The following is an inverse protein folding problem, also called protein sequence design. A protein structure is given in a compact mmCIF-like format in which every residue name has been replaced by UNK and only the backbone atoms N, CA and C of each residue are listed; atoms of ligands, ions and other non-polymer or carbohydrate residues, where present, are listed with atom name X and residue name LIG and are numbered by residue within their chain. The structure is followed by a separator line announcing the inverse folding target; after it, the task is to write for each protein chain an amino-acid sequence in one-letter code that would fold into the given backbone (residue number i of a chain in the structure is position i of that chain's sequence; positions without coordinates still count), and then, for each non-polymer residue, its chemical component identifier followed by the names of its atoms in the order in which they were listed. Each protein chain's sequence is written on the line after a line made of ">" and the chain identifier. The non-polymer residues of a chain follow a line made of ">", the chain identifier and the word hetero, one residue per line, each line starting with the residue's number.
data_IF_534191675983
#
_entry.id   IF_534191675983
#
_cell.length_a   1.000
_cell.length_b   1.000
_cell.length_c   1.000
_cell.angle_alpha   90.00
_cell.angle_beta   90.00
_cell.angle_gamma   90.00
#
_symmetry.space_group_name_H-M   'P 1'
#
loop_
_entity.id
_entity.type
_entity.pdbx_description
1 polymer ?
#
# COMPACT_ATOMS: atom_id res chain seq x y z
N UNK A 1 12.57 19.13 6.14
CA UNK A 1 11.52 18.67 7.21
C UNK A 1 10.84 17.64 6.88
N UNK A 2 11.24 16.65 8.36
CA UNK A 2 10.33 15.16 7.96
C UNK A 2 8.93 15.56 8.40
N UNK A 3 8.19 15.80 7.25
CA UNK A 3 6.46 16.12 7.75
C UNK A 3 6.28 14.61 8.61
N UNK A 4 6.58 14.40 10.02
CA UNK A 4 5.99 13.42 10.73
C UNK A 4 5.17 12.88 10.16
N UNK A 5 5.49 11.26 10.18
CA UNK A 5 4.41 10.24 9.70
C UNK A 5 3.23 10.34 10.90
N UNK A 6 2.26 10.63 10.08
CA UNK A 6 0.92 10.80 11.67
C UNK A 6 0.37 10.27 11.01
N UNK A 7 -0.49 8.92 11.65
CA UNK A 7 -1.42 8.13 11.63
C UNK A 7 -1.05 6.85 11.73
N UNK A 8 -1.82 6.10 10.98
CA UNK A 8 -1.66 4.54 11.23
C UNK A 8 0.07 3.96 10.39
N UNK A 9 0.82 3.44 10.97
CA UNK A 9 2.02 2.85 10.62
C UNK A 9 2.31 1.68 10.68
N UNK A 10 2.75 1.20 9.60
CA UNK A 10 3.20 -0.21 9.19
C UNK A 10 4.99 -0.10 8.90
N UNK A 11 5.25 -1.24 9.98
CA UNK A 11 6.80 -1.13 10.03
C UNK A 11 7.45 -2.58 10.35
N UNK A 12 8.46 -2.72 9.34
CA UNK A 12 8.69 -3.92 9.05
C UNK A 12 10.07 -4.25 8.05
N UNK A 13 10.04 -5.47 7.55
CA UNK A 13 11.34 -6.16 6.32
C UNK A 13 10.14 -6.40 5.35
N UNK A 14 10.48 -6.03 4.15
CA UNK A 14 9.48 -6.48 2.98
C UNK A 14 10.17 -7.80 2.96
N UNK A 15 9.30 -9.01 2.99
CA UNK A 15 9.61 -9.71 2.51
C UNK A 15 9.24 -10.39 1.03
N UNK A 16 8.32 -9.74 0.44
CA UNK A 16 7.66 -9.92 -0.83
C UNK A 16 6.98 -8.52 -1.72
N UNK A 17 7.01 -9.26 -3.30
CA UNK A 17 6.40 -7.80 -3.66
C UNK A 17 6.23 -8.56 -5.15
N UNK A 18 4.32 -7.74 -4.69
CA UNK A 18 3.68 -8.54 -6.19
C UNK A 18 2.97 -7.42 -7.04
N UNK A 19 3.02 -7.41 -8.41
CA UNK A 19 2.79 -6.16 -9.12
C UNK A 19 1.85 -6.78 -10.43
N UNK A 20 0.20 -5.86 -9.92
CA UNK A 20 -0.64 -6.21 -11.22
C UNK A 20 -0.80 -4.42 -11.84
N UNK A 21 -1.38 -5.06 -12.65
CA UNK A 21 -1.84 -3.96 -13.31
C UNK A 21 -3.10 -3.70 -13.68
N UNK A 22 -4.20 -2.91 -13.31
CA UNK A 22 -5.55 -2.21 -12.68
C UNK A 22 -6.05 -1.50 -13.95
N UNK A 23 -7.20 -1.74 -14.67
CA UNK A 23 -8.28 -1.13 -15.74
C UNK A 23 -8.09 -1.70 -17.01
N UNK A 24 -8.85 -1.23 -18.14
CA UNK A 24 -8.96 -1.18 -19.78
C UNK A 24 -7.24 -1.24 -20.23
N UNK A 25 -6.70 0.65 -19.78
CA UNK A 25 -6.47 0.89 -20.06
C UNK A 25 -4.83 1.13 -19.61
N UNK A 26 -4.13 0.44 -18.64
CA UNK A 26 -3.18 0.03 -18.17
C UNK A 26 -2.76 0.86 -18.07
N UNK A 27 -3.00 2.14 -17.11
CA UNK A 27 -2.15 3.42 -16.94
C UNK A 27 -1.63 2.85 -14.98
N UNK A 28 -2.62 1.95 -14.52
CA UNK A 28 -2.65 1.89 -13.38
C UNK A 28 -1.87 0.97 -12.52
N UNK A 29 -0.81 0.66 -12.22
CA UNK A 29 -0.18 -0.46 -11.66
C UNK A 29 -0.37 -0.42 -9.83
N UNK A 30 -0.58 -1.66 -9.35
CA UNK A 30 -1.06 -1.57 -8.01
C UNK A 30 0.26 -2.68 -7.54
N UNK A 31 1.18 -2.06 -6.81
CA UNK A 31 2.17 -3.14 -6.00
C UNK A 31 1.94 -3.45 -4.55
N UNK A 32 1.95 -4.67 -4.31
CA UNK A 32 1.61 -4.91 -2.84
C UNK A 32 3.06 -5.43 -2.22
N UNK A 33 3.12 -4.83 -1.40
CA UNK A 33 3.86 -5.24 -0.44
C UNK A 33 3.99 -6.30 0.91
N UNK A 34 4.20 -7.64 1.23
CA UNK A 34 4.57 -7.89 2.21
C UNK A 34 5.39 -7.26 3.14
N UNK A 35 4.83 -7.05 4.54
CA UNK A 35 5.43 -6.04 5.34
C UNK A 35 5.63 -7.37 6.22
N UNK A 36 6.60 -7.81 7.36
CA UNK A 36 6.86 -8.63 8.50
C UNK A 36 7.90 -8.05 9.23
N UNK A 37 6.74 -7.41 10.41
CA UNK A 37 7.07 -6.60 11.67
C UNK A 37 8.21 -7.64 12.69
N UNK A 38 8.01 -8.60 12.07
CA UNK A 38 8.70 -9.81 13.22
C UNK A 38 7.58 -11.01 13.95
N UNK A 39 6.10 -9.95 14.08
CA UNK A 39 5.36 -10.88 14.29
C UNK A 39 4.24 -11.60 13.69
N UNK A 40 3.87 -10.99 12.66
CA UNK A 40 2.91 -10.77 11.71
C UNK A 40 3.13 -10.42 10.03
N UNK A 41 2.66 -10.87 9.02
CA UNK A 41 2.75 -10.58 7.81
C UNK A 41 1.68 -9.25 7.72
N UNK A 42 1.73 -7.99 7.05
CA UNK A 42 1.01 -7.39 6.59
C UNK A 42 0.99 -6.98 4.85
N UNK A 43 0.16 -7.26 4.19
CA UNK A 43 -0.03 -6.71 2.84
C UNK A 43 -0.66 -5.25 2.46
N UNK A 44 0.19 -4.65 2.11
CA UNK A 44 0.33 -3.11 1.60
C UNK A 44 0.10 -2.87 0.53
N UNK A 45 -0.61 -2.38 -0.13
CA UNK A 45 -0.66 -1.88 -1.56
C UNK A 45 -0.33 -0.54 -1.71
N UNK A 46 0.60 0.07 -2.88
CA UNK A 46 0.67 0.85 -3.10
C UNK A 46 0.49 1.58 -4.69
N UNK A 47 -0.39 2.61 -5.05
CA UNK A 47 -0.70 3.30 -6.38
C UNK A 47 -0.15 3.28 -6.73
N UNK A 48 0.25 2.83 -8.18
CA UNK A 48 1.41 3.58 -9.10
C UNK A 48 2.62 4.39 -8.25
N UNK A 49 3.41 3.72 -8.08
CA UNK A 49 5.14 3.86 -7.44
C UNK A 49 5.69 4.36 -8.27
N UNK A 50 6.83 5.62 -8.16
CA UNK A 50 8.16 5.79 -9.09
C UNK A 50 9.06 4.92 -8.77
N UNK A 51 8.95 4.50 -7.66
CA UNK A 51 9.99 3.48 -7.11
C UNK A 51 10.00 2.49 -6.56
N UNK A 52 10.29 1.13 -6.29
CA UNK A 52 10.09 -0.32 -5.45
C UNK A 52 10.84 -0.18 -4.28
N UNK A 53 10.31 -0.16 -2.99
CA UNK A 53 10.93 -1.04 -2.10
C UNK A 53 11.76 -2.39 -2.29
N UNK A 54 12.61 -2.84 -2.21
CA UNK A 54 13.51 -4.02 -2.25
C UNK A 54 12.92 -5.11 -1.14
N UNK A 55 13.30 -6.27 -1.53
CA UNK A 55 13.08 -7.20 -0.45
C UNK A 55 14.25 -7.54 0.86
N UNK A 56 13.99 -7.33 1.79
CA UNK A 56 14.66 -7.03 3.11
C UNK A 56 14.88 -6.16 3.12
N UNK A 57 14.46 -4.90 2.78
CA UNK A 57 14.23 -3.64 3.19
C UNK A 57 13.88 -3.04 4.36
N UNK A 58 14.21 -2.34 5.10
CA UNK A 58 13.56 -2.32 6.24
C UNK A 58 12.60 -0.89 6.32
N UNK A 59 11.46 -0.78 6.65
CA UNK A 59 10.52 0.47 5.91
C UNK A 59 9.40 0.55 7.42
N UNK A 60 8.86 2.03 7.44
CA UNK A 60 8.16 2.29 8.02
C UNK A 60 7.02 3.66 7.58
N UNK A 61 5.85 2.48 7.12
CA UNK A 61 5.05 3.44 6.11
C UNK A 61 3.90 3.72 6.66
N UNK A 62 3.60 5.61 6.14
CA UNK A 62 2.21 5.64 6.56
C UNK A 62 1.39 5.06 5.89
N UNK A 63 -0.05 3.92 6.22
CA UNK A 63 -0.63 3.75 5.69
C UNK A 63 -2.57 4.38 6.10
N UNK A 64 -3.16 3.96 4.93
CA UNK A 64 -4.45 4.08 5.43
C UNK A 64 -5.17 2.44 5.19
N UNK A 65 -7.02 2.72 6.05
CA UNK A 65 -7.86 1.20 5.59
C UNK A 65 -8.57 2.24 4.54
N UNK A 66 -8.48 0.73 3.18
CA UNK A 66 -9.29 1.28 2.51
C UNK A 66 -10.24 -0.16 2.30
N UNK A 67 -11.60 -0.06 3.17
CA UNK A 67 -12.66 -1.15 3.01
C UNK A 67 -13.17 -1.38 1.40
N UNK A 68 -13.11 -2.18 1.12
CA UNK A 68 -13.95 -2.99 -0.16
C UNK A 68 -14.98 -3.78 -0.05
N UNK A 69 -15.86 -4.16 -1.00
CA UNK A 69 -16.33 -5.97 -0.83
C UNK A 69 -16.30 -6.33 -2.44
N UNK A 70 -15.95 -7.72 -1.57
CA UNK A 70 -15.78 -9.00 -2.61
C UNK A 70 -16.87 -9.64 -1.83
N UNK A 71 -17.69 -9.83 -3.53
CA UNK A 71 -18.78 -10.82 -3.05
C UNK A 71 -19.74 -11.19 -2.35
N UNK A 72 -20.31 -9.38 -1.98
CA UNK A 72 -21.17 -8.85 -1.35
C UNK A 72 -20.30 -9.35 0.74
N UNK A 73 -18.97 -9.65 0.89
CA UNK A 73 -18.21 -9.43 1.63
C UNK A 73 -17.26 -8.57 2.34
N UNK A 74 -17.49 -7.49 3.21
CA UNK A 74 -16.88 -6.43 3.19
C UNK A 74 -15.40 -6.87 4.07
N UNK A 75 -14.13 -6.62 3.37
CA UNK A 75 -12.54 -6.83 3.55
C UNK A 75 -11.99 -5.21 3.74
N UNK A 76 -10.99 -5.49 4.27
CA UNK A 76 -9.82 -4.40 4.69
C UNK A 76 -8.85 -4.70 3.94
N UNK A 77 -8.09 -3.34 3.16
CA UNK A 77 -6.86 -3.41 2.44
C UNK A 77 -5.94 -2.30 2.84
N UNK A 78 -4.41 -2.17 3.61
CA UNK A 78 -4.03 -1.68 4.09
C UNK A 78 -2.89 -0.84 2.80
N UNK A 79 -2.96 0.23 2.60
CA UNK A 79 -2.28 1.32 1.61
C UNK A 79 -1.90 2.62 1.90
N UNK A 80 -0.67 2.30 0.73
CA UNK A 80 0.42 3.45 1.45
C UNK A 80 -0.10 5.00 1.20
N UNK A 81 -0.06 5.79 2.45
CA UNK A 81 -0.61 7.24 2.29
C UNK A 81 0.43 7.73 1.02
N UNK A 82 0.53 7.66 -0.17
CA UNK A 82 0.86 8.86 -1.52
C UNK A 82 0.45 10.06 -1.58
N UNK A 83 1.21 11.19 -1.17
CA UNK A 83 0.44 12.81 -2.01
C UNK A 83 0.29 12.86 -3.57
N UNK A 84 0.40 11.46 -4.01
CA UNK A 84 0.26 11.78 -5.24
C UNK A 84 -0.97 10.76 -5.99
N UNK A 85 -1.46 10.25 -5.42
CA UNK A 85 -2.22 9.30 -5.08
C UNK A 85 -3.98 9.75 -5.55
N UNK A 86 -3.76 10.54 -7.27
CA UNK A 86 -5.52 10.97 -7.31
C UNK A 86 -6.26 9.15 -7.22
N UNK A 87 -6.50 9.15 -6.24
CA UNK A 87 -7.34 8.21 -6.84
C UNK A 87 -8.79 8.34 -7.40
N UNK A 88 -9.32 7.55 -8.50
CA UNK A 88 -10.65 7.74 -8.77
C UNK A 88 -11.98 7.35 -7.51
N UNK A 89 -13.06 8.58 -7.35
CA UNK A 89 -13.35 8.64 -6.36
C UNK A 89 -12.90 8.75 -5.15
N UNK A 90 -11.89 9.66 -4.67
CA UNK A 90 -11.64 10.23 -3.61
C UNK A 90 -11.80 11.62 -3.86
N UNK A 91 -12.95 12.78 -3.04
CA UNK A 91 -12.08 14.24 -2.91
C UNK A 91 -11.38 14.03 -1.17
N UNK A 92 -10.51 14.80 -1.66
CA UNK A 92 -10.14 15.06 0.52
C UNK A 92 -10.19 16.39 0.65
#
# INVERSE_FOLDING_TARGET
>A
MNSEKKGLLICGAITGRTKRTIGKDSERIVVTYRINDGNADFFVDEWSPTAFYSIGELVCLPVYVKIYSRNGISQLNYVIKSNSAAMAGEEF
#
